data_IF_168842567190
#
_entry.id   IF_168842567190
#
_cell.length_a   1.000
_cell.length_b   1.000
_cell.length_c   1.000
_cell.angle_alpha   90.00
_cell.angle_beta   90.00
_cell.angle_gamma   90.00
#
_symmetry.space_group_name_H-M   'P 1'
#
loop_
_entity.id
_entity.type
_entity.pdbx_description
1 polymer ?
#
# COMPACT_ATOMS: atom_id res chain seq x y z
N UNK A 1 8.37 -13.75 -22.72
CA UNK A 1 8.59 -13.53 -21.73
C UNK A 1 7.22 -12.14 -20.59
N UNK A 2 6.67 -12.79 -20.28
CA UNK A 2 5.66 -12.47 -19.14
C UNK A 2 6.18 -11.01 -18.82
N UNK A 3 5.50 -9.57 -18.84
CA UNK A 3 5.53 -8.74 -17.71
C UNK A 3 4.54 -8.56 -17.22
N UNK A 4 4.98 -9.28 -15.86
CA UNK A 4 3.86 -9.29 -14.69
C UNK A 4 3.59 -7.98 -14.21
N UNK A 5 2.56 -7.24 -14.64
CA UNK A 5 2.41 -5.81 -14.13
C UNK A 5 2.38 -5.84 -12.62
N UNK A 6 3.37 -5.51 -12.61
CA UNK A 6 3.49 -5.46 -10.78
C UNK A 6 3.16 -4.52 -9.74
N UNK A 7 2.23 -4.43 -9.40
CA UNK A 7 1.25 -3.16 -8.37
C UNK A 7 2.03 -2.18 -7.19
N UNK A 8 3.37 -3.09 -6.84
CA UNK A 8 3.69 -2.27 -5.93
C UNK A 8 4.68 -0.99 -6.59
N UNK A 9 4.92 -1.00 -8.18
CA UNK A 9 5.83 0.01 -8.52
C UNK A 9 4.34 1.79 -8.89
N UNK A 10 3.38 1.33 -7.87
CA UNK A 10 2.90 2.55 -7.73
C UNK A 10 2.96 3.67 -6.73
N UNK A 11 3.79 3.08 -6.07
CA UNK A 11 5.06 4.51 -5.12
C UNK A 11 6.20 5.04 -5.78
N UNK A 12 6.28 4.33 -7.34
CA UNK A 12 7.77 5.10 -7.43
C UNK A 12 7.58 5.49 -8.97
N UNK A 13 7.14 6.97 -8.55
CA UNK A 13 7.29 8.18 -9.90
C UNK A 13 8.60 8.43 -10.05
N UNK A 14 9.01 8.56 -11.47
CA UNK A 14 10.39 8.78 -11.86
C UNK A 14 10.54 9.99 -12.41
N UNK A 15 11.74 11.28 -11.54
CA UNK A 15 12.50 11.87 -12.12
C UNK A 15 13.85 12.32 -12.32
N UNK A 16 14.35 12.19 -13.53
CA UNK A 16 15.42 12.44 -13.59
C UNK A 16 16.97 11.50 -12.69
N UNK A 17 17.07 10.47 -12.97
CA UNK A 17 18.14 9.61 -11.88
C UNK A 17 17.97 9.56 -10.90
N UNK A 18 17.84 10.13 -10.12
CA UNK A 18 17.01 9.86 -8.92
C UNK A 18 15.96 9.13 -8.19
N UNK A 19 15.92 8.25 -7.43
CA UNK A 19 14.76 7.81 -6.90
C UNK A 19 14.24 8.66 -5.96
N UNK A 20 13.26 9.67 -6.39
CA UNK A 20 12.91 10.79 -5.57
C UNK A 20 11.77 9.70 -4.82
N UNK A 21 11.53 9.27 -3.72
CA UNK A 21 10.27 9.03 -3.03
C UNK A 21 9.38 10.03 -3.44
N UNK A 22 8.41 10.16 -3.92
CA UNK A 22 7.27 11.33 -4.68
C UNK A 22 6.83 11.57 -3.11
N UNK A 23 7.47 12.62 -2.95
CA UNK A 23 7.08 13.17 -1.90
C UNK A 23 6.16 14.45 -2.81
N UNK A 24 5.09 13.85 -3.22
CA UNK A 24 3.87 15.11 -3.30
C UNK A 24 3.47 15.43 -2.24
N UNK A 25 4.04 16.48 -1.29
CA UNK A 25 3.70 17.25 -0.49
C UNK A 25 2.65 16.33 0.62
N UNK A 26 3.60 15.45 1.65
CA UNK A 26 2.89 15.52 2.94
C UNK A 26 3.26 16.99 3.78
N UNK A 27 3.00 18.09 3.37
CA UNK A 27 2.62 18.91 4.54
C UNK A 27 0.98 19.20 5.04
N UNK A 28 1.05 19.05 5.99
CA UNK A 28 0.03 19.24 7.35
C UNK A 28 -1.45 20.12 7.10
N UNK A 29 -1.22 20.66 5.78
CA UNK A 29 -2.06 22.08 5.60
C UNK A 29 -2.63 22.26 4.33
N UNK A 30 -2.37 21.20 3.19
CA UNK A 30 -3.35 21.25 2.50
C UNK A 30 -4.46 20.11 2.07
N UNK A 31 -5.74 20.49 1.94
CA UNK A 31 -6.81 20.02 1.09
C UNK A 31 -6.71 19.68 0.01
N UNK A 32 -6.43 17.90 -0.41
CA UNK A 32 -6.00 17.70 -1.78
C UNK A 32 -7.34 18.24 -2.35
N UNK A 33 -7.34 18.96 -3.29
CA UNK A 33 -8.35 19.47 -4.56
C UNK A 33 -7.99 17.77 -5.69
N UNK A 34 -8.63 16.71 -5.34
CA UNK A 34 -8.25 15.85 -6.68
C UNK A 34 -9.09 16.37 -7.89
N UNK A 35 -8.60 17.46 -8.19
CA UNK A 35 -9.81 18.22 -9.43
C UNK A 35 -8.88 17.60 -11.18
N UNK A 36 -8.33 16.56 -11.02
CA UNK A 36 -7.54 15.69 -11.58
C UNK A 36 -8.99 14.69 -12.11
N UNK A 37 -9.28 14.77 -13.00
CA UNK A 37 -10.76 12.80 -13.65
C UNK A 37 -9.90 11.95 -13.00
N UNK A 38 -10.74 11.36 -11.73
CA UNK A 38 -10.02 10.20 -11.44
C UNK A 38 -9.92 8.75 -12.45
N UNK A 39 -10.64 9.23 -13.63
CA UNK A 39 -10.48 7.77 -15.00
C UNK A 39 -9.08 8.04 -15.56
N UNK A 40 -8.66 9.40 -15.75
CA UNK A 40 -7.18 9.85 -16.08
C UNK A 40 -6.02 9.04 -15.18
N UNK A 41 -6.34 9.57 -14.00
CA UNK A 41 -4.75 9.08 -13.30
C UNK A 41 -5.10 7.42 -13.26
N UNK A 42 -5.95 6.69 -12.73
CA UNK A 42 -6.51 5.39 -13.06
C UNK A 42 -5.90 4.75 -14.21
N UNK A 43 -6.06 5.39 -15.25
CA UNK A 43 -5.71 4.89 -16.42
C UNK A 43 -4.47 5.20 -17.03
N UNK A 44 -4.02 6.48 -16.97
CA UNK A 44 -2.41 6.81 -17.66
C UNK A 44 -1.39 6.42 -16.32
N UNK A 45 -1.71 7.12 -15.57
CA UNK A 45 -0.80 7.25 -14.24
C UNK A 45 -0.37 5.99 -13.63
N UNK A 46 -0.93 5.40 -13.75
CA UNK A 46 -0.86 4.33 -12.88
C UNK A 46 -0.50 2.38 -13.85
N UNK A 47 0.07 2.59 -15.26
CA UNK A 47 0.30 2.23 -15.91
C UNK A 47 0.65 0.72 -15.26
N UNK A 48 1.12 0.37 -14.19
CA UNK A 48 1.65 -0.77 -13.85
C UNK A 48 0.35 -1.28 -12.80
N UNK A 49 -1.11 -0.70 -12.79
CA UNK A 49 -2.16 -1.97 -12.23
C UNK A 49 -2.47 -2.87 -13.05
N UNK A 50 -3.23 -3.77 -12.42
CA UNK A 50 -4.21 -4.77 -12.93
C UNK A 50 -5.85 -4.43 -13.38
N UNK A 51 -6.39 -5.45 -14.09
CA UNK A 51 -7.29 -4.54 -14.12
C UNK A 51 -8.58 -4.45 -13.44
N UNK A 52 -8.49 -5.42 -12.40
CA UNK A 52 -9.35 -5.69 -11.25
C UNK A 52 -8.25 -3.96 -9.95
N UNK A 53 -7.08 -4.06 -10.06
CA UNK A 53 -6.91 -2.98 -9.35
C UNK A 53 -7.46 -1.53 -9.97
N UNK A 54 -7.30 -1.35 -11.37
CA UNK A 54 -8.04 -0.12 -12.26
C UNK A 54 -9.33 -0.06 -11.51
N UNK A 55 -10.31 -0.74 -11.64
CA UNK A 55 -11.74 -1.32 -10.89
C UNK A 55 -11.86 -0.69 -9.37
N UNK A 56 -10.74 -0.87 -8.78
CA UNK A 56 -11.04 -1.06 -7.12
C UNK A 56 -10.13 1.03 -7.18
N UNK A 57 -9.41 1.47 -8.32
CA UNK A 57 -8.68 2.70 -8.41
C UNK A 57 -9.77 3.55 -8.48
N UNK A 58 -10.72 3.21 -9.41
CA UNK A 58 -12.09 3.85 -9.66
C UNK A 58 -12.91 4.52 -9.35
N UNK A 59 -13.23 2.89 -8.39
CA UNK A 59 -14.28 3.42 -7.36
C UNK A 59 -13.86 4.25 -5.99
N UNK A 60 -12.08 4.27 -5.65
CA UNK A 60 -11.44 5.04 -4.14
C UNK A 60 -10.52 5.45 -4.52
N UNK A 61 -10.62 6.28 -5.73
CA UNK A 61 -8.87 7.20 -5.88
C UNK A 61 -8.74 8.12 -5.24
N UNK A 62 -9.70 8.64 -4.24
CA UNK A 62 -8.79 9.05 -3.18
C UNK A 62 -8.25 8.11 -1.90
N UNK A 63 -8.28 6.90 -1.70
CA UNK A 63 -7.66 6.19 -1.48
C UNK A 63 -5.98 6.02 -1.92
N UNK A 64 -5.47 6.48 -3.56
CA UNK A 64 -4.70 6.01 -3.74
C UNK A 64 -3.16 6.40 -3.71
N UNK A 65 -3.35 7.60 -3.20
CA UNK A 65 -2.87 8.52 -2.57
C UNK A 65 -1.73 7.73 -1.13
N UNK A 66 -2.40 7.61 -0.71
CA UNK A 66 -2.63 7.21 1.03
C UNK A 66 -1.63 5.14 0.52
N UNK A 67 -2.13 4.89 -0.63
CA UNK A 67 -1.53 3.34 -0.63
C UNK A 67 -0.38 3.55 -1.12
N UNK A 68 -0.25 4.83 -2.02
CA UNK A 68 1.17 4.74 -2.67
C UNK A 68 2.28 5.13 -1.09
N UNK A 69 1.99 6.13 -0.34
CA UNK A 69 2.40 6.51 1.01
C UNK A 69 2.81 4.86 1.87
N UNK A 70 2.20 3.97 1.77
CA UNK A 70 1.99 2.70 2.58
C UNK A 70 2.62 1.82 2.11
N UNK A 71 2.74 1.58 1.01
CA UNK A 71 3.71 0.73 -0.37
C UNK A 71 5.08 0.85 0.24
N UNK A 72 5.12 2.86 0.01
CA UNK A 72 6.89 3.41 0.50
C UNK A 72 7.65 2.99 1.71
N UNK A 73 6.64 2.86 2.65
CA UNK A 73 6.55 2.99 3.93
C UNK A 73 7.19 1.35 4.46
N UNK A 74 6.32 0.25 3.45
CA UNK A 74 6.78 -0.90 3.76
C UNK A 74 8.07 -1.52 3.00
N UNK A 75 8.06 -0.73 1.87
CA UNK A 75 9.54 -1.01 1.41
C UNK A 75 10.45 -0.33 2.01
N UNK A 76 10.59 0.72 2.67
CA UNK A 76 11.57 1.31 3.66
C UNK A 76 11.76 0.65 4.56
N UNK A 77 10.70 0.09 5.27
CA UNK A 77 11.05 -1.02 6.42
C UNK A 77 11.48 -2.43 6.00
N UNK A 78 11.27 -3.24 5.03
CA UNK A 78 11.84 -4.05 4.40
C UNK A 78 13.34 -3.94 4.24
N UNK A 79 14.01 -2.59 4.00
CA UNK A 79 15.31 -2.52 3.79
C UNK A 79 16.43 -2.11 4.71
N UNK A 80 15.34 -1.37 6.06
CA UNK A 80 15.71 -1.55 7.27
C UNK A 80 15.80 -2.98 7.57
N UNK A 81 14.99 -3.77 7.76
CA UNK A 81 15.03 -5.19 8.53
C UNK A 81 16.15 -6.32 7.85
N UNK A 82 16.54 -5.54 6.54
CA UNK A 82 17.98 -6.51 5.83
C UNK A 82 19.10 -5.87 5.33
N UNK A 83 19.48 -4.85 5.87
CA UNK A 83 20.03 -3.87 5.12
C UNK A 83 21.85 -4.40 5.95
N UNK A 84 21.69 -5.47 6.34
CA UNK A 84 23.47 -6.22 6.71
C UNK A 84 23.00 -7.55 6.06
N UNK A 85 22.42 -7.81 5.52
CA UNK A 85 22.01 -9.12 4.63
C UNK A 85 22.63 -9.17 3.21
N UNK A 86 23.14 -10.35 2.69
CA UNK A 86 23.31 -10.39 1.58
C UNK A 86 21.97 -9.97 0.29
N UNK A 87 21.04 -10.32 0.42
CA UNK A 87 19.79 -9.48 -0.07
C UNK A 87 19.34 -8.67 0.85
N UNK A 88 19.65 -7.38 0.19
CA UNK A 88 19.08 -5.81 1.38
C UNK A 88 17.66 -5.42 1.14
N UNK A 89 16.96 -5.61 0.24
CA UNK A 89 15.43 -5.68 -0.17
C UNK A 89 15.59 -4.02 -0.95
N UNK A 90 17.03 -3.96 -1.27
CA UNK A 90 16.94 -2.89 -2.26
C UNK A 90 16.29 -2.52 -3.55
N UNK A 91 15.69 -1.74 -4.27
CA UNK A 91 14.58 -1.39 -4.81
C UNK A 91 15.61 -1.32 -6.40
N UNK A 92 14.94 -2.01 -8.18
CA UNK A 92 15.93 -2.34 -9.09
C UNK A 92 15.29 -1.01 -10.04
N UNK A 93 16.09 -1.02 -10.96
CA UNK A 93 15.76 0.80 -11.40
C UNK A 93 14.98 0.15 -12.71
N UNK A 94 14.60 -1.28 -12.84
CA UNK A 94 14.16 -1.85 -14.14
C UNK A 94 12.29 -1.92 -14.53
N UNK A 95 11.96 -1.39 -13.12
CA UNK A 95 10.31 -1.14 -13.35
C UNK A 95 9.68 -2.40 -12.59
N UNK A 96 10.62 -2.96 -11.83
CA UNK A 96 10.05 -3.67 -10.72
C UNK A 96 10.73 -3.77 -9.05
N UNK A 97 9.59 -3.08 -8.83
CA UNK A 97 10.32 -2.50 -7.51
C UNK A 97 11.24 -3.47 -6.44
N UNK A 98 11.73 -4.49 -6.35
CA UNK A 98 12.54 -5.92 -5.94
C UNK A 98 13.07 -6.75 -6.83
N UNK A 99 12.98 -6.57 -8.52
CA UNK A 99 13.93 -7.14 -9.31
C UNK A 99 13.61 -8.97 -9.26
N UNK A 100 14.28 -9.01 -9.91
CA UNK A 100 14.04 -11.12 -10.05
C UNK A 100 13.72 -11.59 -8.83
N UNK A 101 14.07 -11.28 -7.79
CA UNK A 101 14.06 -11.77 -6.52
C UNK A 101 12.39 -12.16 -6.46
N UNK A 102 11.52 -11.33 -6.74
CA UNK A 102 9.93 -11.50 -6.32
C UNK A 102 9.20 -12.73 -8.20
N UNK A 103 10.73 -13.18 -8.68
CA UNK A 103 10.27 -14.03 -9.68
C UNK A 103 9.62 -15.39 -9.42
N UNK A 104 10.50 -15.39 -8.14
CA UNK A 104 10.39 -16.81 -7.61
C UNK A 104 10.30 -16.75 -6.08
N UNK A 105 8.91 -17.30 -5.90
CA UNK A 105 8.58 -18.60 -4.43
C UNK A 105 9.73 -18.61 -3.58
N UNK A 106 10.33 -17.50 -2.56
CA UNK A 106 11.26 -17.69 -1.91
C UNK A 106 10.81 -16.90 -0.17
N UNK A 107 11.86 -16.90 0.76
CA UNK A 107 11.23 -16.11 2.07
C UNK A 107 11.31 -14.48 1.98
N UNK A 108 12.11 -14.33 1.13
CA UNK A 108 12.46 -12.62 1.03
C UNK A 108 11.47 -12.13 0.27
N UNK A 109 10.63 -12.94 -0.77
CA UNK A 109 9.53 -12.34 -1.52
C UNK A 109 8.25 -12.41 -0.64
N UNK A 110 7.85 -13.42 0.47
CA UNK A 110 6.89 -13.73 1.19
C UNK A 110 6.91 -12.66 2.63
N UNK A 111 7.89 -12.27 3.06
CA UNK A 111 8.54 -11.31 3.81
C UNK A 111 8.06 -9.55 3.16
N UNK A 112 8.57 -9.22 1.96
CA UNK A 112 8.90 -7.87 0.88
C UNK A 112 6.88 -7.67 0.68
N UNK A 113 6.62 -8.55 0.48
CA UNK A 113 5.09 -8.61 0.03
C UNK A 113 3.58 -8.52 1.84
N UNK A 114 4.43 -9.33 2.59
CA UNK A 114 4.07 -9.01 4.32
C UNK A 114 4.21 -7.43 4.09
N UNK A 115 5.47 -6.85 4.50
CA UNK A 115 5.74 -5.73 4.79
C UNK A 115 5.21 -5.05 3.57
N UNK A 116 4.49 -4.76 2.34
CA UNK A 116 4.13 -3.86 1.79
C UNK A 116 2.46 -3.85 2.17
N UNK A 117 2.08 -5.27 2.19
CA UNK A 117 0.30 -5.42 2.68
C UNK A 117 0.53 -4.49 3.98
N UNK A 118 1.37 -4.90 5.13
CA UNK A 118 1.35 -3.85 6.03
C UNK A 118 1.44 -2.44 5.89
N UNK A 119 2.03 -2.04 5.54
CA UNK A 119 2.37 -0.90 4.62
C UNK A 119 1.22 -0.13 4.36
N UNK A 120 0.50 -0.80 3.45
CA UNK A 120 -0.92 -0.03 3.16
C UNK A 120 -1.73 -0.17 4.22
N UNK A 121 -2.19 -1.46 4.92
CA UNK A 121 -3.39 -1.53 5.81
C UNK A 121 -2.86 -0.54 6.83
N UNK A 122 -1.63 -0.03 7.40
CA UNK A 122 -1.20 0.72 8.26
C UNK A 122 -1.23 2.44 7.63
N UNK A 123 -1.37 2.95 7.11
CA UNK A 123 -1.34 3.86 6.22
C UNK A 123 -2.85 4.25 6.02
N UNK A 124 -3.80 2.85 5.13
CA UNK A 124 -5.15 3.70 5.14
C UNK A 124 -6.01 3.57 6.46
N UNK A 125 -6.00 2.61 7.28
CA UNK A 125 -6.04 2.99 9.06
C UNK A 125 -5.67 4.40 9.26
N UNK A 126 -4.46 4.93 9.30
CA UNK A 126 -4.01 6.08 9.79
C UNK A 126 -5.23 7.26 9.32
N UNK A 127 -5.16 7.27 7.72
CA UNK A 127 -6.06 8.05 6.85
C UNK A 127 -7.50 7.93 7.26
N UNK A 128 -8.07 6.97 7.92
CA UNK A 128 -9.06 7.26 8.02
C UNK A 128 -9.35 7.63 9.48
N UNK A 129 -8.43 7.51 10.57
CA UNK A 129 -8.26 8.04 11.35
C UNK A 129 -8.05 10.11 11.36
N UNK A 130 -6.88 10.26 10.71
CA UNK A 130 -7.30 11.82 10.28
C UNK A 130 -8.05 12.19 9.47
N UNK A 131 -9.06 11.71 9.20
CA UNK A 131 -10.42 11.95 8.15
C UNK A 131 -9.98 12.02 6.64
N UNK A 132 -8.98 11.47 6.53
CA UNK A 132 -8.33 11.79 5.16
C UNK A 132 -9.45 11.32 4.19
N UNK A 133 -9.80 10.18 4.01
CA UNK A 133 -10.62 9.41 3.12
C UNK A 133 -12.39 9.51 3.61
N UNK A 134 -12.71 9.39 2.47
CA UNK A 134 -14.74 9.74 2.78
C UNK A 134 -15.46 8.76 3.16
N UNK A 135 -14.75 7.39 2.78
CA UNK A 135 -15.45 5.81 2.92
C UNK A 135 -15.24 5.55 4.11
N UNK A 136 -14.20 6.28 5.25
CA UNK A 136 -14.21 5.42 6.25
C UNK A 136 -14.20 6.18 7.79
N UNK A 137 -14.30 5.97 8.77
CA UNK A 137 -14.19 7.30 10.09
C UNK A 137 -12.85 6.31 11.23
N UNK A 138 -13.04 6.93 12.47
CA UNK A 138 -12.36 6.53 13.13
C UNK A 138 -12.84 4.97 13.72
N UNK A 139 -11.60 4.37 14.49
CA UNK A 139 -12.14 2.46 14.66
C UNK A 139 -13.63 2.50 15.58
N UNK A 140 -14.33 1.82 15.47
CA UNK A 140 -15.26 0.97 16.18
C UNK A 140 -15.35 0.30 17.22
N UNK A 141 -13.75 -0.19 17.77
CA UNK A 141 -13.39 -0.53 18.49
C UNK A 141 -13.85 -0.46 20.16
N UNK A 142 -14.37 -1.55 20.59
CA UNK A 142 -15.28 -1.75 21.84
C UNK A 142 -14.34 -1.36 22.81
N UNK A 143 -14.62 -1.13 23.87
CA UNK A 143 -13.17 -1.00 25.02
C UNK A 143 -13.01 -2.06 25.37
N UNK A 144 -11.68 -2.75 25.56
CA UNK A 144 -11.20 -4.16 25.77
C UNK A 144 -11.93 -4.24 27.52
N UNK A 145 -11.68 -6.06 27.31
CA UNK A 145 -12.31 -6.11 28.78
C UNK A 145 -11.28 -5.95 30.02
N UNK A 146 -10.21 -6.05 29.50
CA UNK A 146 -9.28 -6.33 30.49
C UNK A 146 -8.76 -4.36 30.67
N UNK A 147 -8.94 -3.88 30.21
CA UNK A 147 -8.52 -2.23 30.50
C UNK A 147 -9.05 -1.78 32.19
N UNK A 148 -8.42 -1.37 32.38
CA UNK A 148 -8.97 -0.82 34.41
C UNK A 148 -9.68 -0.13 34.20
N UNK A 149 -10.60 -0.30 35.16
CA UNK A 149 -12.03 0.66 34.71
C UNK A 149 -11.49 1.94 35.10
N UNK A 150 -10.38 2.84 36.03
CA UNK A 150 -9.68 3.67 36.25
C UNK A 150 -9.25 4.56 35.00
N UNK A 151 -9.05 3.55 33.69
CA UNK A 151 -8.63 4.34 32.99
C UNK A 151 -10.12 4.26 32.07
N UNK A 152 -10.01 5.73 30.88
CA UNK A 152 -11.01 6.16 30.05
C UNK A 152 -11.14 5.30 28.80
N UNK A 153 -11.74 4.90 27.90
CA UNK A 153 -11.24 4.65 26.79
C UNK A 153 -12.07 5.69 25.67
N UNK A 154 -11.46 5.96 24.53
CA UNK A 154 -11.97 6.86 23.87
C UNK A 154 -11.09 7.43 22.97
N UNK A 155 -11.40 8.24 22.20
CA UNK A 155 -10.39 9.04 21.27
C UNK A 155 -10.66 8.50 20.00
N UNK A 156 -10.21 9.14 18.74
CA UNK A 156 -9.53 8.82 17.01
C UNK A 156 -9.05 7.55 17.62
N UNK A 157 -9.24 5.94 17.52
CA UNK A 157 -8.17 5.22 16.86
C UNK A 157 -7.77 4.29 15.38
N UNK A 158 -6.75 4.65 15.06
CA UNK A 158 -6.66 3.85 13.59
C UNK A 158 -7.69 2.98 13.18
N UNK A 159 -8.38 2.73 12.25
CA UNK A 159 -9.48 1.78 11.92
C UNK A 159 -8.65 0.44 11.09
N UNK A 160 -8.22 -0.35 11.72
CA UNK A 160 -7.36 -1.24 11.37
C UNK A 160 -8.28 -2.22 10.27
N UNK A 161 -9.68 -2.65 11.39
CA UNK A 161 -10.35 -3.57 10.00
C UNK A 161 -10.50 -2.97 8.47
N UNK A 162 -11.25 -1.75 8.73
CA UNK A 162 -11.28 -1.09 7.19
C UNK A 162 -10.00 -1.17 6.71
N UNK A 163 -8.28 -0.78 7.01
CA UNK A 163 -7.34 -0.98 6.57
C UNK A 163 -6.44 -2.24 5.93
N UNK A 164 -7.10 -3.21 6.64
CA UNK A 164 -6.98 -4.27 6.45
C UNK A 164 -7.87 -5.08 4.98
N UNK A 165 -9.42 -4.63 5.32
CA UNK A 165 -10.40 -5.16 3.97
C UNK A 165 -9.81 -4.87 3.12
N UNK A 166 -9.43 -3.17 3.10
CA UNK A 166 -9.30 -2.36 1.58
C UNK A 166 -7.86 -3.03 0.88
N UNK A 167 -6.91 -2.76 2.06
CA UNK A 167 -5.44 -3.63 1.88
C UNK A 167 -5.31 -5.09 0.98
N UNK A 168 -6.25 -6.13 1.85
CA UNK A 168 -6.06 -7.50 1.13
C UNK A 168 -7.56 -7.20 -0.55
N UNK A 169 -8.35 -6.02 -0.57
CA UNK A 169 -8.90 -6.23 -1.60
C UNK A 169 -8.28 -5.58 -2.63
N UNK A 170 -7.56 -4.54 -2.32
CA UNK A 170 -6.26 -4.05 -3.51
C UNK A 170 -4.80 -4.38 -3.73
N UNK A 171 -4.63 -4.91 -2.76
CA UNK A 171 -2.95 -5.86 -2.92
C UNK A 171 -2.92 -7.01 -3.23
N UNK A 172 -4.59 -8.07 -3.18
CA UNK A 172 -4.33 -9.47 -3.22
C UNK A 172 -5.07 -9.40 -5.14
N UNK A 173 -5.56 -8.49 -5.56
CA UNK A 173 -6.52 -8.71 -6.85
C UNK A 173 -5.40 -9.17 -8.00
N UNK A 174 -4.01 -8.67 -7.88
CA UNK A 174 -3.62 -8.98 -8.92
C UNK A 174 -3.03 -11.05 -8.72
N UNK A 175 -2.78 -11.24 -7.35
CA UNK A 175 -2.82 -12.84 -7.34
C UNK A 175 -4.19 -13.54 -7.35
N UNK A 176 -5.03 -13.06 -7.57
CA UNK A 176 -6.64 -13.45 -7.34
C UNK A 176 -6.91 -13.88 -9.30
N UNK A 177 -6.70 -12.50 -9.52
CA UNK A 177 -6.61 -12.49 -11.29
C UNK A 177 -5.33 -13.32 -12.33
N UNK A 178 -4.77 -14.25 -11.51
CA UNK A 178 -3.43 -15.30 -12.40
C UNK A 178 -3.83 -16.48 -11.51
N UNK A 179 -4.07 -17.36 -12.38
CA UNK A 179 -4.67 -19.23 -12.16
C UNK A 179 -4.45 -19.09 -10.67
N UNK A 180 -5.20 -20.16 -9.62
CA UNK A 180 -5.12 -20.01 -8.31
C UNK A 180 -4.30 -21.12 -7.73
N UNK A 181 -2.97 -21.44 -8.95
CA UNK A 181 -2.37 -22.94 -8.32
C UNK A 181 -0.57 -22.19 -8.67
N UNK A 182 -0.30 -21.08 -8.78
CA UNK A 182 0.95 -19.92 -8.20
C UNK A 182 1.11 -19.11 -7.70
N UNK A 183 1.32 -19.39 -6.52
CA UNK A 183 1.57 -18.08 -5.36
C UNK A 183 0.26 -17.56 -4.44
N UNK A 184 0.47 -18.01 -3.56
CA UNK A 184 -0.29 -18.03 -1.89
C UNK A 184 0.60 -16.87 -1.45
N UNK A 185 0.84 -15.47 -1.58
CA UNK A 185 0.85 -14.46 -0.96
C UNK A 185 -0.41 -13.65 -0.72
N UNK A 186 -0.97 -13.69 -0.16
CA UNK A 186 -2.17 -12.84 0.49
C UNK A 186 -2.19 -11.97 1.96
N UNK A 187 -2.77 -10.97 1.81
CA UNK A 187 -2.93 -10.35 3.01
C UNK A 187 -3.90 -11.20 4.39
#
# INVERSE_FOLDING_TARGET
>A
MIKHDLWWNIGLERQNNNILSSYIFVNSDQQYEIDDDPSLYCQSTLKSLTIGQKQICLLHADHMPVVIQGASKGIEECQYQFQDRHWNCSTVRDGTVFGPVLYHANRETAFAHAMLSAGVTYAVSRACKQGLLKSCTCSRATRPKNLPRDWTWGGCGDNVDYGYRFGRDFVDTPEKEINPIHIYIVC
#
